data_IF_568484218778
#
_entry.id   IF_568484218778
#
_cell.length_a   1.000
_cell.length_b   1.000
_cell.length_c   1.000
_cell.angle_alpha   90.00
_cell.angle_beta   90.00
_cell.angle_gamma   90.00
#
_symmetry.space_group_name_H-M   'P 1'
#
loop_
_entity.id
_entity.type
_entity.pdbx_description
1 polymer ?
#
# COMPACT_ATOMS: atom_id res chain seq x y z
N UNK A 1 -11.01 19.53 -11.47
CA UNK A 1 -10.21 19.93 -9.82
C UNK A 1 -10.72 18.06 -9.29
N UNK A 2 -9.42 18.05 -8.41
CA UNK A 2 -9.99 16.43 -7.53
C UNK A 2 -10.55 16.53 -6.65
N UNK A 3 -11.67 15.80 -6.19
CA UNK A 3 -12.51 16.06 -5.46
C UNK A 3 -12.19 15.36 -4.26
N UNK A 4 -12.67 15.73 -2.82
CA UNK A 4 -12.72 15.27 -1.32
C UNK A 4 -13.82 14.91 -0.90
N UNK A 5 -14.02 13.48 -0.79
CA UNK A 5 -15.26 13.04 0.60
C UNK A 5 -14.59 13.47 1.42
N UNK A 6 -15.61 14.11 2.25
CA UNK A 6 -15.54 14.49 3.83
C UNK A 6 -15.78 13.71 4.50
N UNK A 7 -15.15 12.88 5.30
CA UNK A 7 -15.71 11.89 6.23
C UNK A 7 -15.84 12.19 7.87
N UNK A 8 -16.65 11.48 8.31
CA UNK A 8 -16.37 12.37 9.82
C UNK A 8 -17.07 10.40 10.82
N UNK A 9 -16.28 9.75 11.59
CA UNK A 9 -16.37 9.00 12.14
C UNK A 9 -16.69 9.73 14.11
N UNK A 10 -17.77 9.11 14.51
CA UNK A 10 -17.75 9.23 15.89
C UNK A 10 -17.63 7.95 16.29
N UNK A 11 -16.93 7.31 16.93
CA UNK A 11 -16.35 6.07 17.53
C UNK A 11 -16.59 5.82 19.24
N UNK A 12 -17.38 4.58 19.49
CA UNK A 12 -17.58 4.18 21.21
C UNK A 12 -16.95 3.03 21.17
N UNK A 13 -16.68 2.83 22.27
CA UNK A 13 -15.94 0.83 22.67
C UNK A 13 -15.35 1.18 23.79
N UNK A 14 -14.65 0.06 23.66
CA UNK A 14 -13.82 0.49 25.36
C UNK A 14 -12.71 0.44 25.57
N UNK A 15 -11.86 1.47 26.30
CA UNK A 15 -10.77 2.53 26.36
C UNK A 15 -9.65 1.60 25.58
N UNK A 16 -9.48 0.22 25.87
CA UNK A 16 -8.34 -0.31 25.05
C UNK A 16 -8.33 -0.60 23.71
N UNK A 17 -9.57 -0.42 23.44
CA UNK A 17 -9.73 -0.90 21.75
C UNK A 17 -9.22 0.50 21.03
N UNK A 18 -10.01 1.68 21.57
CA UNK A 18 -9.56 2.52 21.13
C UNK A 18 -8.11 3.15 21.32
N UNK A 19 -7.66 3.26 22.80
CA UNK A 19 -5.86 3.08 22.13
C UNK A 19 -5.22 2.22 21.19
N UNK A 20 -5.57 1.37 20.73
CA UNK A 20 -5.14 0.11 19.90
C UNK A 20 -5.87 1.05 18.47
N UNK A 21 -6.81 1.64 18.22
CA UNK A 21 -8.25 2.39 16.77
C UNK A 21 -6.84 3.55 16.82
N UNK A 22 -6.01 4.52 17.85
CA UNK A 22 -5.61 5.79 17.83
C UNK A 22 -4.38 5.03 17.38
N UNK A 23 -3.44 3.94 17.18
CA UNK A 23 -2.49 3.90 16.95
C UNK A 23 -2.33 3.47 14.99
N UNK A 24 -3.57 2.74 14.84
CA UNK A 24 -4.25 2.72 13.24
C UNK A 24 -4.64 4.20 12.86
N UNK A 25 -5.02 4.91 13.39
CA UNK A 25 -5.49 6.71 13.21
C UNK A 25 -3.65 7.53 13.01
N UNK A 26 -3.11 7.24 13.89
CA UNK A 26 -1.80 7.67 14.08
C UNK A 26 -0.77 7.17 12.94
N UNK A 27 -0.89 6.02 12.40
CA UNK A 27 -0.29 5.20 11.40
C UNK A 27 0.99 4.51 12.42
N UNK A 28 0.95 3.91 13.73
CA UNK A 28 2.08 4.04 14.38
C UNK A 28 2.48 2.14 14.36
N UNK A 29 1.45 1.92 14.55
CA UNK A 29 1.51 0.08 14.54
C UNK A 29 2.36 -0.42 12.56
N UNK A 30 2.74 -1.30 13.39
CA UNK A 30 3.74 -2.07 12.56
C UNK A 30 3.72 -2.80 11.46
N UNK A 31 3.25 -1.77 10.18
CA UNK A 31 2.50 -2.28 8.51
C UNK A 31 2.98 -4.07 8.35
N UNK A 32 3.15 -4.93 8.65
CA UNK A 32 3.40 -6.76 8.46
C UNK A 32 3.11 -6.85 7.12
N UNK A 33 1.91 -6.50 6.52
CA UNK A 33 1.80 -6.59 5.01
C UNK A 33 2.69 -5.78 3.79
N UNK A 34 2.99 -4.55 4.49
CA UNK A 34 4.44 -3.64 3.68
C UNK A 34 5.79 -4.62 3.81
N UNK A 35 5.90 -5.33 4.98
CA UNK A 35 7.31 -5.95 4.87
C UNK A 35 7.07 -7.46 4.11
N UNK A 36 5.64 -8.13 3.65
CA UNK A 36 5.20 -9.29 2.88
C UNK A 36 5.55 -8.36 1.23
N UNK A 37 5.12 -7.81 1.13
CA UNK A 37 5.03 -7.30 -0.01
C UNK A 37 6.63 -6.84 -0.77
N UNK A 38 7.65 -5.83 0.39
CA UNK A 38 8.97 -5.57 -0.15
C UNK A 38 10.10 -6.79 0.07
N UNK A 39 9.61 -8.39 1.00
CA UNK A 39 9.92 -9.29 0.53
C UNK A 39 9.86 -10.15 -0.52
N UNK A 40 8.28 -10.07 -1.02
CA UNK A 40 7.98 -10.72 -2.23
C UNK A 40 8.20 -10.04 -3.88
N UNK A 41 8.74 -8.71 -3.43
CA UNK A 41 9.53 -8.01 -4.89
C UNK A 41 10.60 -8.48 -4.89
N UNK A 42 11.21 -8.59 -3.68
CA UNK A 42 12.96 -8.92 -3.81
C UNK A 42 12.99 -10.55 -4.29
N UNK A 43 12.15 -11.38 -3.47
CA UNK A 43 12.01 -13.08 -4.15
C UNK A 43 11.48 -13.29 -5.50
N UNK A 44 10.73 -12.01 -5.84
CA UNK A 44 10.47 -12.63 -7.80
C UNK A 44 11.80 -11.73 -8.15
N UNK A 45 12.39 -10.88 -7.91
CA UNK A 45 13.55 -10.39 -8.44
C UNK A 45 14.62 -11.52 -8.59
N UNK A 46 14.72 -12.12 -7.27
CA UNK A 46 16.08 -13.16 -7.46
C UNK A 46 15.50 -14.17 -8.26
N UNK A 47 13.70 -14.73 -8.33
CA UNK A 47 13.60 -15.85 -9.28
C UNK A 47 13.84 -15.28 -10.81
N UNK A 48 13.65 -13.98 -10.68
CA UNK A 48 13.60 -13.79 -12.56
C UNK A 48 14.89 -13.71 -12.75
N UNK A 49 16.17 -13.65 -12.08
CA UNK A 49 17.40 -13.84 -12.62
C UNK A 49 18.37 -15.37 -12.25
N UNK A 50 17.17 -16.16 -11.51
CA UNK A 50 17.74 -17.75 -11.24
C UNK A 50 18.26 -17.67 -9.75
N UNK A 51 18.37 -16.58 -9.23
CA UNK A 51 19.30 -16.92 -7.70
C UNK A 51 18.44 -17.64 -6.95
N UNK A 52 17.05 -18.05 -6.97
CA UNK A 52 16.22 -18.70 -6.19
C UNK A 52 15.76 -19.36 -7.79
N UNK A 53 15.31 -20.70 -7.81
CA UNK A 53 15.10 -21.55 -8.54
C UNK A 53 13.63 -22.57 -7.79
N UNK A 54 12.67 -23.04 -8.54
CA UNK A 54 11.37 -24.01 -7.72
C UNK A 54 12.25 -25.14 -8.19
N UNK A 55 11.94 -26.06 -6.77
CA UNK A 55 12.80 -27.27 -6.88
C UNK A 55 11.99 -28.61 -7.43
N UNK A 56 11.00 -27.91 -7.90
CA UNK A 56 9.98 -29.09 -9.25
C UNK A 56 9.89 -27.94 -10.29
N UNK A 57 9.70 -28.92 -11.35
CA UNK A 57 9.01 -28.07 -12.63
C UNK A 57 7.59 -27.35 -12.45
N UNK A 58 7.72 -26.57 -12.55
CA UNK A 58 6.98 -25.04 -11.98
C UNK A 58 6.93 -24.47 -13.24
N UNK A 59 5.38 -24.08 -13.60
CA UNK A 59 5.16 -22.95 -14.93
C UNK A 59 4.42 -22.29 -13.89
N UNK A 60 5.11 -20.94 -13.96
CA UNK A 60 4.24 -19.14 -13.63
C UNK A 60 3.66 -18.66 -15.30
N UNK A 61 2.68 -19.08 -15.19
CA UNK A 61 1.67 -18.44 -16.60
C UNK A 61 1.91 -17.09 -16.76
N UNK A 62 1.60 -16.15 -15.59
CA UNK A 62 1.09 -15.24 -15.51
C UNK A 62 2.31 -13.93 -15.90
N UNK A 63 3.94 -14.80 -15.52
CA UNK A 63 5.07 -14.56 -16.02
C UNK A 63 5.93 -15.64 -16.00
N UNK A 64 6.41 -16.15 -16.90
CA UNK A 64 7.16 -17.08 -17.29
C UNK A 64 8.46 -17.46 -17.04
N UNK A 65 8.54 -15.99 -16.91
CA UNK A 65 10.38 -15.56 -17.14
C UNK A 65 10.98 -15.84 -15.25
N UNK A 66 9.94 -15.57 -14.92
CA UNK A 66 10.20 -15.49 -13.33
C UNK A 66 11.20 -17.45 -12.57
N UNK A 67 10.51 -18.39 -13.50
CA UNK A 67 11.06 -19.76 -13.63
C UNK A 67 11.75 -20.37 -14.91
N UNK A 68 12.22 -19.29 -15.75
CA UNK A 68 12.93 -19.50 -16.91
C UNK A 68 14.32 -20.03 -16.52
N UNK A 69 14.75 -19.93 -15.49
CA UNK A 69 16.06 -20.46 -15.04
C UNK A 69 16.29 -22.10 -14.60
N UNK A 70 15.47 -22.54 -15.09
CA UNK A 70 14.39 -24.10 -14.76
C UNK A 70 14.22 -24.70 -13.52
N UNK A 71 15.07 -25.99 -13.16
CA UNK A 71 14.72 -26.03 -11.63
C UNK A 71 15.75 -26.28 -11.11
N UNK A 72 15.79 -26.09 -9.70
CA UNK A 72 16.68 -25.80 -8.65
C UNK A 72 17.48 -27.23 -7.77
N UNK A 73 18.05 -27.32 -7.28
CA UNK A 73 18.45 -28.27 -6.26
C UNK A 73 17.69 -28.30 -5.16
N UNK A 74 17.29 -29.12 -4.47
CA UNK A 74 16.92 -29.46 -3.12
C UNK A 74 17.66 -28.90 -1.85
N UNK A 75 17.82 -27.65 -2.13
CA UNK A 75 18.42 -26.28 -1.13
C UNK A 75 17.24 -25.58 -0.13
N UNK A 76 17.48 -25.41 1.06
CA UNK A 76 16.54 -24.40 2.36
C UNK A 76 15.82 -23.24 1.16
N UNK A 77 16.78 -22.37 0.32
CA UNK A 77 16.47 -21.28 -0.13
C UNK A 77 15.47 -21.75 -0.99
N UNK A 78 15.74 -22.42 -2.08
CA UNK A 78 15.02 -23.18 -3.21
C UNK A 78 13.67 -23.50 -2.94
N UNK A 79 13.30 -24.41 -1.76
CA UNK A 79 12.03 -24.99 -1.00
C UNK A 79 11.90 -23.79 -0.56
N UNK A 80 12.14 -23.05 -0.19
CA UNK A 80 11.14 -21.64 0.50
C UNK A 80 10.94 -20.38 -0.93
N UNK A 81 11.56 -20.51 -1.79
CA UNK A 81 11.10 -19.96 -3.04
C UNK A 81 9.99 -20.58 -3.76
N UNK A 82 9.66 -22.07 -3.47
CA UNK A 82 9.03 -22.99 -4.15
C UNK A 82 7.61 -22.65 -3.11
N UNK A 83 7.80 -22.34 -1.98
CA UNK A 83 6.41 -22.00 -0.93
C UNK A 83 6.19 -20.68 -1.66
N UNK A 84 6.27 -19.74 -2.03
CA UNK A 84 6.67 -18.57 -2.51
C UNK A 84 5.47 -18.60 -3.54
N UNK A 85 6.36 -19.45 -4.79
CA UNK A 85 5.47 -19.58 -5.98
C UNK A 85 4.09 -19.90 -6.00
N UNK A 86 3.90 -21.07 -4.74
CA UNK A 86 2.59 -21.57 -4.37
C UNK A 86 1.64 -20.43 -3.73
N UNK A 87 2.63 -19.47 -2.94
CA UNK A 87 1.15 -18.32 -2.43
C UNK A 87 0.77 -17.13 -3.78
N UNK A 88 2.29 -17.22 -4.65
CA UNK A 88 2.09 -15.85 -5.80
C UNK A 88 1.02 -16.69 -6.85
N UNK A 89 1.14 -18.03 -7.30
CA UNK A 89 0.28 -18.63 -7.49
C UNK A 89 -1.29 -18.60 -7.38
N UNK A 90 -1.32 -18.45 -6.49
CA UNK A 90 -3.08 -18.56 -5.55
C UNK A 90 -3.47 -16.94 -5.10
N UNK A 91 -2.78 -15.70 -5.38
CA UNK A 91 -2.71 -14.42 -5.40
C UNK A 91 -3.02 -14.00 -3.39
N UNK A 92 -2.61 -15.12 -3.46
CA UNK A 92 -2.71 -15.64 -1.81
C UNK A 92 -3.31 -13.75 -1.00
N UNK A 93 -4.34 -14.08 0.18
CA UNK A 93 -4.91 -12.68 0.88
C UNK A 93 -3.68 -12.54 1.96
N UNK A 94 -3.48 -11.26 1.84
CA UNK A 94 -2.03 -10.55 2.60
C UNK A 94 -2.66 -10.87 4.70
N UNK A 95 -3.19 -11.90 5.04
CA UNK A 95 -3.63 -12.09 5.97
C UNK A 95 -2.27 -12.67 7.33
N UNK A 96 -2.97 -12.80 8.26
CA UNK A 96 -1.79 -12.93 9.39
C UNK A 96 -1.27 -14.48 9.32
N UNK A 97 -1.86 -15.12 8.31
CA UNK A 97 -1.26 -16.26 8.39
C UNK A 97 -0.11 -16.64 6.93
N UNK A 98 -0.66 -15.89 6.14
CA UNK A 98 -0.01 -15.43 4.98
C UNK A 98 1.19 -14.58 5.33
N UNK A 99 1.21 -14.13 6.21
CA UNK A 99 2.23 -13.01 6.82
C UNK A 99 3.27 -13.50 7.38
N UNK A 100 2.91 -14.36 8.54
CA UNK A 100 3.48 -15.41 8.86
C UNK A 100 4.27 -16.24 8.22
N UNK A 101 3.68 -16.93 7.03
CA UNK A 101 4.40 -17.90 6.13
C UNK A 101 5.47 -17.04 5.29
N UNK A 102 4.98 -15.81 4.49
CA UNK A 102 6.36 -14.77 3.98
C UNK A 102 7.30 -14.58 4.90
N UNK A 103 7.55 -14.51 6.20
CA UNK A 103 8.13 -14.18 7.11
C UNK A 103 9.35 -14.93 6.90
N UNK A 104 8.69 -16.67 7.11
CA UNK A 104 9.64 -17.79 7.27
C UNK A 104 10.51 -17.66 5.96
N UNK A 105 9.51 -17.79 5.15
CA UNK A 105 10.20 -17.93 3.41
C UNK A 105 11.27 -16.85 3.38
N UNK A 106 11.07 -15.98 3.75
CA UNK A 106 11.97 -14.66 3.69
C UNK A 106 13.39 -15.05 4.60
N UNK A 107 13.42 -15.86 5.93
CA UNK A 107 14.20 -16.08 7.02
C UNK A 107 15.06 -17.23 6.15
N UNK A 108 14.34 -18.12 5.46
CA UNK A 108 14.77 -19.20 4.98
C UNK A 108 15.31 -19.52 3.76
N UNK A 109 14.90 -18.24 2.84
CA UNK A 109 15.15 -18.34 1.45
C UNK A 109 17.06 -17.50 1.58
N UNK A 110 17.13 -16.73 2.73
CA UNK A 110 18.27 -16.00 2.92
C UNK A 110 18.84 -14.67 1.85
N UNK A 111 17.88 -14.33 1.15
CA UNK A 111 17.53 -13.22 -0.15
C UNK A 111 18.00 -11.63 0.71
N UNK A 112 17.64 -11.69 2.00
CA UNK A 112 17.42 -10.18 2.56
C UNK A 112 19.28 -10.43 2.72
N UNK A 113 20.15 -11.30 2.94
CA UNK A 113 21.50 -11.14 3.16
C UNK A 113 22.37 -10.84 1.95
N UNK A 114 21.73 -10.92 0.55
CA UNK A 114 22.01 -11.07 -0.39
C UNK A 114 22.40 -9.70 -1.33
N UNK A 115 23.68 -9.23 -0.66
CA UNK A 115 24.35 -7.50 -1.31
C UNK A 115 24.20 -7.83 -2.80
N UNK A 116 23.71 -6.50 -3.14
CA UNK A 116 23.82 -6.67 -4.28
C UNK A 116 25.06 -6.73 -5.28
N UNK A 117 26.58 -5.97 -5.23
CA UNK A 117 27.91 -6.61 -5.41
C UNK A 117 28.00 -7.85 -5.34
N UNK A 118 27.27 -8.57 -4.74
CA UNK A 118 27.62 -10.32 -5.25
C UNK A 118 27.07 -10.69 -6.04
N UNK A 119 25.44 -10.33 -6.81
CA UNK A 119 24.79 -10.67 -7.77
C UNK A 119 25.63 -10.36 -9.34
N UNK A 120 25.85 -11.49 -9.85
CA UNK A 120 26.60 -11.12 -11.29
C UNK A 120 26.11 -10.42 -12.11
N UNK A 121 26.91 -9.83 -12.82
CA UNK A 121 26.62 -8.09 -13.54
C UNK A 121 25.54 -8.46 -14.82
N UNK A 122 25.18 -9.68 -15.08
CA UNK A 122 23.78 -9.68 -16.25
C UNK A 122 22.79 -9.80 -15.74
N UNK A 123 22.94 -10.56 -14.13
CA UNK A 123 21.69 -10.63 -13.53
C UNK A 123 21.35 -9.27 -12.91
N UNK A 124 22.14 -8.56 -12.67
CA UNK A 124 22.07 -6.92 -11.88
C UNK A 124 21.00 -6.37 -13.10
N UNK A 125 21.80 -6.22 -14.44
CA UNK A 125 21.57 -5.77 -15.54
C UNK A 125 19.84 -6.12 -15.83
N UNK A 126 19.06 -7.40 -15.71
CA UNK A 126 17.82 -7.79 -15.53
C UNK A 126 17.10 -7.24 -14.46
N UNK A 127 17.64 -7.16 -13.00
CA UNK A 127 17.23 -6.48 -12.02
C UNK A 127 16.79 -5.18 -11.95
N UNK A 128 18.10 -4.68 -12.38
CA UNK A 128 17.72 -2.94 -12.44
C UNK A 128 16.90 -2.43 -13.64
N UNK A 129 16.89 -3.30 -14.33
CA UNK A 129 15.23 -3.16 -15.80
C UNK A 129 14.04 -3.02 -14.57
N UNK A 130 14.24 -4.14 -14.01
CA UNK A 130 12.57 -4.15 -13.50
C UNK A 130 11.95 -3.63 -12.75
N UNK A 131 13.15 -3.37 -11.82
CA UNK A 131 12.95 -1.82 -10.87
C UNK A 131 12.51 -0.45 -11.47
N UNK A 132 13.17 -0.31 -12.58
CA UNK A 132 13.00 1.15 -13.50
C UNK A 132 11.62 0.71 -14.13
N UNK A 133 11.30 0.04 -14.78
CA UNK A 133 9.82 -0.54 -14.89
C UNK A 133 8.66 -0.51 -14.39
N UNK A 134 8.81 -0.83 -12.95
CA UNK A 134 7.73 -0.86 -12.27
C UNK A 134 8.63 -0.08 -10.47
N UNK A 135 8.82 0.97 -11.17
CA UNK A 135 9.40 2.18 -10.01
C UNK A 135 8.22 2.61 -9.16
N UNK A 136 7.76 3.29 -9.69
CA UNK A 136 6.28 3.87 -9.50
C UNK A 136 5.49 2.98 -8.36
N UNK A 137 5.12 2.06 -8.74
CA UNK A 137 4.46 1.18 -7.61
C UNK A 137 5.68 0.74 -6.68
N UNK A 138 6.32 -0.31 -7.10
CA UNK A 138 7.06 -0.83 -6.01
C UNK A 138 8.05 -0.22 -5.26
N UNK A 139 8.30 1.26 -4.95
CA UNK A 139 8.80 2.37 -4.05
C UNK A 139 7.86 3.53 -3.92
N UNK A 140 6.55 2.97 -4.39
CA UNK A 140 5.38 4.53 -3.93
C UNK A 140 6.10 5.93 -4.81
N UNK A 141 7.06 6.28 -5.63
CA UNK A 141 7.69 7.01 -5.70
C UNK A 141 7.12 8.20 -7.56
N UNK A 142 6.17 9.05 -7.41
CA UNK A 142 5.74 9.85 -8.75
C UNK A 142 7.18 9.79 -9.64
N UNK A 143 7.19 9.07 -10.60
CA UNK A 143 8.19 9.87 -11.17
C UNK A 143 9.29 11.32 -11.32
N UNK A 144 10.25 11.38 -10.38
CA UNK A 144 10.52 12.91 -10.13
C UNK A 144 12.00 13.04 -10.08
N UNK A 145 12.81 12.74 -11.59
CA UNK A 145 14.13 13.77 -11.24
C UNK A 145 15.06 12.76 -10.69
N UNK A 146 15.22 12.17 -9.79
CA UNK A 146 16.24 11.67 -9.01
C UNK A 146 16.82 10.70 -9.44
N UNK A 147 18.05 10.43 -9.58
CA UNK A 147 19.21 9.47 -10.49
C UNK A 147 18.94 8.24 -9.77
N UNK A 148 18.20 7.25 -10.37
CA UNK A 148 17.87 5.52 -9.97
C UNK A 148 18.89 5.17 -9.59
N UNK A 149 19.56 4.96 -8.48
CA UNK A 149 20.32 3.50 -8.22
C UNK A 149 19.46 2.63 -7.73
N UNK A 150 19.54 1.50 -8.86
CA UNK A 150 19.04 -0.03 -8.53
C UNK A 150 19.92 -0.62 -7.24
N UNK A 151 20.86 -0.29 -6.89
CA UNK A 151 21.86 -0.82 -5.56
C UNK A 151 20.64 -0.42 -4.59
N UNK A 152 20.94 1.08 -4.43
CA UNK A 152 19.76 1.97 -3.13
C UNK A 152 18.82 1.00 -2.95
N UNK A 153 18.21 1.06 -4.14
CA UNK A 153 16.55 0.50 -4.32
C UNK A 153 16.74 -1.28 -3.77
N UNK A 154 17.95 -2.13 -4.33
CA UNK A 154 17.62 -3.47 -3.72
C UNK A 154 18.20 -3.63 -2.32
N UNK A 155 18.97 -2.83 -1.47
CA UNK A 155 18.59 -2.82 -0.07
C UNK A 155 17.55 -1.95 0.36
N UNK A 156 17.11 -1.19 -0.11
CA UNK A 156 15.91 -0.77 0.46
C UNK A 156 15.06 -1.95 0.70
N UNK A 157 14.93 -2.66 -0.03
CA UNK A 157 14.02 -3.58 -0.14
C UNK A 157 14.09 -4.63 1.11
N UNK A 158 14.83 -4.21 1.70
CA UNK A 158 15.15 -5.14 3.20
C UNK A 158 15.24 -4.27 3.91
N UNK A 159 14.80 -2.97 4.18
CA UNK A 159 14.59 -2.02 4.90
C UNK A 159 13.03 -2.43 5.73
N UNK A 160 12.73 -2.71 6.45
CA UNK A 160 11.33 -3.04 6.78
C UNK A 160 10.98 -1.66 7.73
N UNK A 161 9.79 -0.73 7.33
CA UNK A 161 9.40 0.08 8.05
C UNK A 161 8.26 0.01 9.24
N UNK A 162 8.55 0.33 10.07
CA UNK A 162 7.98 0.56 11.46
C UNK A 162 6.65 1.45 11.78
N UNK A 163 6.32 2.49 10.80
CA UNK A 163 4.71 2.83 10.68
C UNK A 163 4.28 2.90 9.36
N UNK A 164 2.64 3.10 9.33
CA UNK A 164 2.36 3.46 8.18
C UNK A 164 1.52 4.83 7.66
N UNK A 165 0.69 4.97 6.53
CA UNK A 165 0.06 6.49 6.48
C UNK A 165 -0.87 6.16 7.56
N UNK A 166 -1.45 7.69 8.01
CA UNK A 166 -2.77 7.18 8.79
C UNK A 166 -3.75 7.00 8.39
N UNK A 167 -4.46 6.02 9.02
CA UNK A 167 -5.86 5.11 8.52
C UNK A 167 -5.43 4.43 7.90
N UNK A 168 -4.52 3.18 7.68
CA UNK A 168 -4.31 2.57 6.76
C UNK A 168 -5.42 1.56 6.91
N UNK A 169 -6.45 1.29 5.66
CA UNK A 169 -7.24 1.01 5.25
C UNK A 169 -6.69 -1.03 4.96
N UNK A 170 -5.60 -1.23 4.39
CA UNK A 170 -5.17 -2.39 3.98
C UNK A 170 -4.61 -2.96 5.57
N UNK A 171 -4.59 -2.57 7.12
CA UNK A 171 -4.46 -2.84 8.04
C UNK A 171 -5.36 -3.73 8.80
N UNK A 172 -6.64 -2.69 8.00
CA UNK A 172 -8.30 -3.74 8.84
C UNK A 172 -8.67 -4.80 7.41
N UNK A 173 -8.70 -4.41 6.42
CA UNK A 173 -8.88 -5.54 5.47
C UNK A 173 -7.55 -5.94 4.40
N UNK A 174 -7.14 -7.43 4.28
CA UNK A 174 -5.91 -7.82 3.81
C UNK A 174 -6.27 -7.18 2.12
N UNK A 175 -4.85 -6.88 1.90
CA UNK A 175 -5.20 -7.04 0.38
C UNK A 175 -4.48 -8.64 -0.22
N UNK A 176 -3.59 -8.85 -1.52
CA UNK A 176 -3.41 -9.49 -2.30
C UNK A 176 -2.09 -9.82 -2.77
N UNK A 177 -1.25 -10.65 -2.48
CA UNK A 177 -0.14 -11.34 -2.85
C UNK A 177 0.46 -10.40 -4.21
N UNK A 178 -0.32 -11.26 -4.69
CA UNK A 178 0.48 -10.96 -6.69
C UNK A 178 -0.10 -9.78 -7.08
N UNK A 179 -1.01 -9.34 -6.89
CA UNK A 179 -1.64 -7.81 -7.06
C UNK A 179 -1.11 -6.63 -6.65
N UNK A 180 -0.48 -6.66 -5.36
CA UNK A 180 0.88 -5.79 -4.63
C UNK A 180 1.83 -5.94 -5.63
N UNK A 181 2.39 -7.08 -6.09
CA UNK A 181 3.87 -6.97 -6.77
C UNK A 181 3.62 -6.39 -8.03
N UNK A 182 1.90 -6.77 -8.95
CA UNK A 182 1.66 -6.16 -10.22
C UNK A 182 1.52 -4.63 -10.29
N UNK A 183 1.02 -3.62 -9.05
CA UNK A 183 0.60 -2.64 -9.36
C UNK A 183 -0.08 -2.64 -10.01
N UNK A 184 0.13 -0.84 -10.78
CA UNK A 184 -0.65 -0.10 -11.46
C UNK A 184 -0.14 -0.71 -13.28
N UNK A 185 0.98 -1.50 -12.98
CA UNK A 185 2.47 -1.55 -14.15
C UNK A 185 1.69 -2.78 -15.48
N UNK A 186 0.76 -3.51 -14.75
CA UNK A 186 0.38 -4.90 -15.38
C UNK A 186 1.51 -5.94 -15.50
N UNK A 187 2.56 -5.70 -14.94
CA UNK A 187 3.49 -6.91 -14.81
C UNK A 187 2.99 -8.55 -15.57
N UNK A 188 1.94 -8.90 -14.39
CA UNK A 188 1.37 -10.05 -14.78
C UNK A 188 0.39 -10.23 -15.52
N UNK A 189 0.18 -11.16 -16.42
CA UNK A 189 -0.83 -11.15 -17.40
C UNK A 189 -2.26 -12.46 -16.78
N UNK A 190 -3.09 -11.12 -16.84
CA UNK A 190 -4.86 -11.87 -16.46
C UNK A 190 -4.67 -11.44 -15.15
N UNK A 191 -4.47 -10.66 -14.23
CA UNK A 191 -4.33 -10.29 -13.02
C UNK A 191 -4.86 -8.72 -13.06
N UNK A 192 -5.54 -8.28 -11.65
CA UNK A 192 -6.13 -6.99 -11.33
C UNK A 192 -5.48 -6.30 -11.08
N UNK A 193 -5.14 -4.82 -11.40
CA UNK A 193 -4.35 -3.77 -10.87
C UNK A 193 -4.56 -3.69 -9.27
N UNK A 194 -3.77 -2.77 -9.04
CA UNK A 194 -3.62 -2.34 -7.17
C UNK A 194 -5.18 -1.93 -7.50
N UNK A 195 -5.59 -0.77 -7.93
CA UNK A 195 -6.65 0.43 -8.42
C UNK A 195 -8.19 -0.62 -8.46
N UNK A 196 -7.83 -1.60 -9.42
CA UNK A 196 -9.05 -2.14 -9.58
C UNK A 196 -9.35 -2.89 -8.41
N UNK A 197 -8.26 -3.92 -8.15
CA UNK A 197 -8.40 -4.80 -6.45
C UNK A 197 -9.03 -3.16 -5.44
N UNK A 198 -8.35 -2.43 -5.31
CA UNK A 198 -8.36 -1.36 -4.43
C UNK A 198 -10.00 -0.90 -4.32
N UNK A 199 -10.54 -0.57 -5.50
CA UNK A 199 -12.16 -0.19 -5.65
C UNK A 199 -12.81 -1.22 -5.42
N UNK A 200 -12.64 -2.56 -5.74
CA UNK A 200 -13.57 -3.66 -5.56
C UNK A 200 -13.50 -3.71 -3.68
N UNK A 201 -12.48 -3.27 -3.09
CA UNK A 201 -12.93 -4.15 -1.83
C UNK A 201 -12.76 -2.95 -1.02
N UNK A 202 -12.33 -1.64 -1.05
CA UNK A 202 -12.44 -0.24 0.07
C UNK A 202 -13.31 0.42 -0.67
N UNK A 203 -13.90 0.55 -2.11
CA UNK A 203 -14.47 1.10 -2.63
C UNK A 203 -13.53 2.46 -2.92
N UNK A 204 -12.43 2.50 -2.91
CA UNK A 204 -12.04 3.74 -3.92
C UNK A 204 -10.90 3.06 -4.06
N UNK A 205 -9.28 4.01 -4.97
CA UNK A 205 -8.44 3.71 -5.15
C UNK A 205 -7.15 4.05 -4.62
N UNK A 206 -7.70 4.66 -3.32
CA UNK A 206 -6.27 5.30 -2.46
C UNK A 206 -7.06 4.78 -0.93
N UNK A 207 -6.95 3.41 -0.35
CA UNK A 207 -7.07 2.91 0.95
C UNK A 207 -6.23 3.64 2.32
N UNK A 208 -6.24 5.11 2.31
CA UNK A 208 -5.65 5.64 3.31
C UNK A 208 -6.99 7.29 3.66
N UNK A 209 -6.46 7.58 5.04
CA UNK A 209 -7.20 8.76 5.53
C UNK A 209 -6.64 9.84 4.96
N UNK A 210 -6.39 10.78 4.57
CA UNK A 210 -6.02 12.24 4.15
C UNK A 210 -6.50 12.94 4.90
N UNK A 211 -5.83 14.38 5.08
CA UNK A 211 -6.39 15.32 6.74
C UNK A 211 -6.85 15.03 7.62
N UNK A 212 -6.43 13.91 8.31
CA UNK A 212 -7.15 13.01 9.26
C UNK A 212 -7.07 13.94 10.38
N UNK A 213 -7.57 13.82 11.62
CA UNK A 213 -7.59 14.82 12.35
C UNK A 213 -8.50 14.30 13.61
N UNK A 214 -7.89 13.87 14.75
CA UNK A 214 -8.39 12.96 15.84
C UNK A 214 -8.72 13.55 17.40
N UNK A 215 -9.91 13.63 17.57
CA UNK A 215 -10.06 13.96 19.03
C UNK A 215 -10.64 12.87 19.88
N UNK A 216 -10.12 12.60 20.82
CA UNK A 216 -10.41 12.05 22.51
C UNK A 216 -11.57 12.69 23.28
N UNK A 217 -12.96 12.71 23.27
CA UNK A 217 -13.65 13.15 24.02
C UNK A 217 -13.59 13.08 25.12
N UNK A 218 -13.89 11.39 25.20
CA UNK A 218 -14.03 10.82 26.76
C UNK A 218 -13.06 9.45 26.82
N UNK A 219 -12.90 8.78 27.85
CA UNK A 219 -11.81 7.32 27.74
C UNK A 219 -12.57 6.38 26.96
N UNK A 220 -13.95 6.16 26.37
CA UNK A 220 -14.74 5.08 25.14
C UNK A 220 -15.51 5.92 24.13
N UNK A 221 -14.76 7.19 23.70
CA UNK A 221 -15.12 8.14 22.83
C UNK A 221 -14.44 8.86 22.38
N UNK A 222 -14.38 8.21 21.03
CA UNK A 222 -12.90 9.01 19.91
C UNK A 222 -13.88 9.92 18.31
N UNK A 223 -13.60 10.98 18.33
CA UNK A 223 -13.69 11.54 16.79
C UNK A 223 -12.98 11.75 16.04
N UNK A 224 -13.10 10.89 15.15
CA UNK A 224 -12.11 11.00 13.73
C UNK A 224 -12.78 11.79 12.30
N UNK A 225 -11.81 12.71 11.84
CA UNK A 225 -12.15 13.50 10.51
C UNK A 225 -11.42 13.24 9.57
N UNK A 226 -11.60 12.64 8.29
CA UNK A 226 -10.38 12.58 7.29
C UNK A 226 -11.15 12.82 6.16
N UNK A 227 -10.23 13.03 4.91
CA UNK A 227 -11.02 12.75 3.22
C UNK A 227 -10.55 12.11 2.68
N UNK A 228 -11.62 11.03 2.08
CA UNK A 228 -11.00 10.20 0.91
C UNK A 228 -11.29 11.10 -0.87
N UNK A 229 -10.61 10.38 -1.41
CA UNK A 229 -11.00 11.09 -3.10
C UNK A 229 -12.24 9.86 -3.68
N UNK A 230 -13.04 11.42 -4.08
CA UNK A 230 -14.39 11.14 -4.34
C UNK A 230 -15.56 10.49 -3.70
N UNK A 231 -15.06 9.59 -3.16
CA UNK A 231 -16.01 8.46 -2.10
C UNK A 231 -15.60 8.18 -0.89
N UNK A 232 -16.85 7.93 -0.24
CA UNK A 232 -16.44 7.47 1.40
C UNK A 232 -15.50 6.08 1.02
N UNK A 233 -14.85 5.18 2.35
CA UNK A 233 -14.86 4.09 2.18
C UNK A 233 -16.16 3.30 1.99
N UNK A 234 -15.40 1.87 0.90
CA UNK A 234 -16.91 0.93 1.69
C UNK A 234 -17.67 0.57 2.69
N UNK A 235 -18.41 0.10 3.01
CA UNK A 235 -19.50 -0.39 4.04
C UNK A 235 -18.52 -1.39 4.63
N UNK A 236 -18.34 -2.31 3.96
CA UNK A 236 -17.34 -3.59 4.68
C UNK A 236 -16.47 -2.93 5.28
N UNK A 237 -15.63 -2.21 4.76
CA UNK A 237 -14.37 -1.82 5.42
C UNK A 237 -14.47 -0.94 6.83
N UNK A 238 -15.84 -0.58 7.08
CA UNK A 238 -16.19 0.43 8.34
C UNK A 238 -16.64 -0.67 8.88
N UNK A 239 -17.55 -1.85 9.02
CA UNK A 239 -18.05 -3.33 9.24
C UNK A 239 -16.76 -3.91 10.00
N UNK A 240 -15.51 -4.15 8.57
CA UNK A 240 -14.74 -4.54 9.56
C UNK A 240 -13.56 -4.29 10.40
N UNK A 241 -13.71 -2.76 10.38
CA UNK A 241 -12.99 -1.74 11.33
C UNK A 241 -13.64 -1.97 12.91
N UNK A 242 -15.03 -1.44 12.60
CA UNK A 242 -16.06 -1.87 14.26
C UNK A 242 -15.47 -3.42 14.53
N UNK A 243 -15.48 -4.46 14.06
CA UNK A 243 -15.71 -5.70 13.92
C UNK A 243 -13.89 -6.30 14.78
N UNK A 244 -12.54 -5.18 14.10
CA UNK A 244 -11.69 -5.31 14.51
C UNK A 244 -11.00 -4.73 15.38
N UNK A 245 -11.85 -3.53 16.33
CA UNK A 245 -11.34 -2.75 16.87
C UNK A 245 -12.57 -3.15 18.08
N UNK A 246 -13.40 -3.88 18.38
CA UNK A 246 -14.69 -4.09 19.02
C UNK A 246 -15.63 -2.90 19.55
N UNK A 247 -15.97 -2.17 18.43
CA UNK A 247 -16.44 -0.72 18.70
C UNK A 247 -17.57 -0.13 17.89
N UNK A 248 -18.30 0.59 17.78
CA UNK A 248 -19.43 1.35 17.48
C UNK A 248 -18.63 2.16 16.34
N UNK A 249 -19.02 2.21 15.47
CA UNK A 249 -18.35 3.64 13.90
C UNK A 249 -19.62 3.62 13.71
N UNK A 250 -20.16 5.29 14.01
CA UNK A 250 -20.97 5.99 13.14
C UNK A 250 -20.02 7.14 12.23
N UNK A 251 -20.53 6.28 10.95
CA UNK A 251 -20.02 7.06 9.98
C UNK A 251 -21.20 8.07 9.29
N UNK A 252 -20.19 9.37 8.86
CA UNK A 252 -20.95 10.75 8.38
C UNK A 252 -20.34 10.84 7.16
N UNK A 253 -20.72 10.69 6.04
CA UNK A 253 -20.25 11.96 4.56
C UNK A 253 -20.35 12.45 3.88
N UNK A 254 -19.66 13.32 3.30
CA UNK A 254 -20.37 14.27 2.43
C UNK A 254 -19.37 14.78 1.33
N UNK A 255 -19.63 13.96 0.16
CA UNK A 255 -19.24 14.10 -1.22
C UNK A 255 -19.85 15.47 -2.21
N UNK A 256 -19.50 16.80 -2.30
CA UNK A 256 -20.08 17.73 -2.61
C UNK A 256 -19.93 17.69 -3.83
N UNK A 257 -19.19 17.20 -4.83
CA UNK A 257 -18.99 16.88 -7.12
C UNK A 257 -19.64 15.58 -7.00
N UNK A 258 -20.08 14.41 -6.14
CA UNK A 258 -20.99 13.69 -6.75
C UNK A 258 -22.41 13.51 -6.60
N UNK A 259 -22.84 15.10 -5.24
CA UNK A 259 -23.84 15.06 -4.96
C UNK A 259 -24.47 13.77 -4.06
N UNK A 260 -23.27 13.37 -3.35
CA UNK A 260 -23.98 12.22 -2.26
C UNK A 260 -23.43 12.71 -0.61
N UNK A 261 -23.99 12.36 0.14
CA UNK A 261 -24.16 12.63 1.54
C UNK A 261 -24.69 11.74 2.46
N UNK A 262 -24.13 11.12 3.43
CA UNK A 262 -25.13 10.34 4.37
C UNK A 262 -24.60 9.34 5.46
N UNK A 263 -25.26 8.98 6.27
CA UNK A 263 -24.87 8.23 7.72
C UNK A 263 -25.11 6.90 7.62
N UNK A 264 -23.88 6.14 8.17
CA UNK A 264 -24.10 4.78 8.28
C UNK A 264 -23.66 4.37 10.06
N UNK A 265 -24.08 3.16 10.97
CA UNK A 265 -23.84 2.65 11.91
C UNK A 265 -23.59 1.54 11.56
N UNK A 266 -22.35 1.05 12.56
CA UNK A 266 -21.78 -0.09 12.68
C UNK A 266 -21.22 -0.59 13.83
N UNK A 267 -21.95 -1.76 14.59
CA UNK A 267 -21.47 -2.29 15.43
C UNK A 267 -21.12 -3.73 15.53
N UNK A 268 -19.34 -4.20 16.26
CA UNK A 268 -18.99 -5.23 16.10
C UNK A 268 -18.84 -6.11 14.62
N UNK A 269 -19.16 -5.45 13.81
CA UNK A 269 -19.18 -5.90 12.09
C UNK A 269 -20.18 -5.46 11.40
N UNK A 270 -20.99 -5.55 12.23
CA UNK A 270 -23.00 -5.69 11.85
C UNK A 270 -23.36 -3.84 11.36
N UNK A 271 -23.75 -4.02 9.98
CA UNK A 271 -24.51 -2.00 9.93
C UNK A 271 -25.99 -2.40 10.73
N UNK A 272 -25.42 -1.45 11.35
CA UNK A 272 -26.97 -1.51 12.51
C UNK A 272 -27.81 -0.46 11.94
N UNK A 273 -27.45 0.31 11.04
CA UNK A 273 -28.80 1.61 10.87
C UNK A 273 -28.06 2.16 9.72
N UNK A 274 -28.90 3.10 8.85
CA UNK A 274 -28.45 4.34 8.11
C UNK A 274 -29.27 5.35 7.76
N UNK A 275 -29.05 6.53 7.39
CA UNK A 275 -29.71 7.69 7.37
C UNK A 275 -29.55 8.84 6.38
N UNK A 276 -29.54 9.79 6.46
CA UNK A 276 -29.44 10.76 5.60
C UNK A 276 -27.93 11.77 6.67
N UNK A 277 -27.26 12.36 5.86
CA UNK A 277 -26.82 13.65 6.75
C UNK A 277 -27.44 14.42 7.72
N UNK A 278 -26.80 14.58 8.89
CA UNK A 278 -27.46 15.47 9.98
C UNK A 278 -27.53 17.10 9.27
N UNK A 279 -28.92 17.75 8.78
CA UNK A 279 -28.59 19.31 8.68
C UNK A 279 -28.30 20.51 9.75
N UNK A 280 -27.88 20.19 10.40
CA UNK A 280 -27.51 21.16 11.46
C UNK A 280 -26.07 20.67 11.97
N UNK A 281 -25.26 20.53 11.02
CA UNK A 281 -23.61 20.36 10.95
C UNK A 281 -22.71 21.60 9.43
N UNK A 282 -23.96 21.85 8.83
CA UNK A 282 -23.70 22.58 7.60
C UNK A 282 -22.85 23.98 7.88
N UNK A 283 -21.97 24.02 8.42
CA UNK A 283 -21.01 25.23 8.42
C UNK A 283 -20.22 24.90 7.53
N UNK A 284 -20.34 25.81 6.09
CA UNK A 284 -19.12 25.76 4.60
C UNK A 284 -18.24 26.96 5.61
N UNK A 285 -16.58 26.87 6.09
CA UNK A 285 -15.74 27.70 5.74
C UNK A 285 -15.58 27.97 4.05
N UNK A 286 -16.13 29.07 3.96
CA UNK A 286 -15.77 29.30 2.14
C UNK A 286 -14.03 29.54 2.11
N UNK A 287 -13.50 28.42 1.57
CA UNK A 287 -12.19 28.86 1.13
C UNK A 287 -11.84 29.85 0.79
N UNK A 288 -11.67 31.26 0.94
CA UNK A 288 -11.07 31.93 -0.12
C UNK A 288 -10.10 31.06 -0.82
N UNK A 289 -9.43 31.19 -1.87
CA UNK A 289 -7.91 30.95 -2.49
C UNK A 289 -7.17 29.85 -2.75
N UNK A 290 -7.19 28.99 -3.72
CA UNK A 290 -6.33 28.01 -3.51
C UNK A 290 -5.02 28.69 -3.43
N UNK A 291 -4.01 28.50 -2.31
CA UNK A 291 -2.98 28.60 -2.56
C UNK A 291 -2.11 27.50 -1.97
N UNK A 292 -1.57 27.05 -3.38
CA UNK A 292 -0.68 26.19 -3.87
C UNK A 292 0.47 26.71 -2.77
N UNK A 293 0.69 25.72 -1.90
CA UNK A 293 1.81 25.69 -0.86
C UNK A 293 2.77 25.00 -1.79
N UNK A 294 4.04 25.52 -2.40
CA UNK A 294 5.18 24.84 -2.58
C UNK A 294 6.09 24.42 -1.16
N UNK A 295 6.26 23.13 -1.09
CA UNK A 295 7.25 23.06 0.16
C UNK A 295 8.51 23.60 -0.48
N UNK A 296 9.11 24.45 0.83
CA UNK A 296 10.57 25.36 0.73
C UNK A 296 11.20 23.67 1.08
N UNK A 297 12.40 23.67 0.05
CA UNK A 297 13.81 23.04 0.17
C UNK A 297 14.37 24.31 1.09
N UNK A 298 14.78 24.01 2.48
CA UNK A 298 15.41 25.32 3.01
C UNK A 298 16.91 25.00 2.47
N UNK A 299 17.65 26.41 2.25
CA UNK A 299 19.22 26.78 1.99
C UNK A 299 19.48 26.84 0.31
N UNK A 300 19.37 27.99 0.34
CA UNK A 300 20.05 28.40 -0.98
C UNK A 300 21.39 28.96 -0.71
N UNK A 301 22.41 29.16 -0.94
CA UNK A 301 23.37 29.90 -1.35
C UNK A 301 23.83 29.66 -2.86
N UNK A 302 24.30 31.25 -3.32
CA UNK A 302 24.17 32.10 -4.52
C UNK A 302 24.41 31.14 -5.83
N UNK A 303 23.18 31.64 -6.65
CA UNK A 303 23.41 31.64 -8.30
C UNK A 303 24.55 32.06 -8.82
N UNK A 304 24.66 30.99 -10.23
CA UNK A 304 25.10 31.14 -10.78
C UNK A 304 24.69 30.65 -12.18
N UNK A 305 24.39 31.74 -13.18
CA UNK A 305 24.11 31.74 -14.97
C UNK A 305 24.37 31.16 -15.29
N UNK A 306 23.49 30.59 -16.36
CA UNK A 306 23.52 30.40 -17.89
C UNK A 306 22.71 29.37 -18.65
N UNK A 307 22.07 30.18 -19.65
CA UNK A 307 22.02 30.42 -20.89
C UNK A 307 21.29 28.72 -21.74
N UNK A 308 20.00 28.71 -22.39
CA UNK A 308 19.34 28.47 -22.82
C UNK A 308 19.63 27.34 -24.13
N UNK A 309 19.30 26.43 -24.28
CA UNK A 309 19.08 26.36 -26.01
C UNK A 309 17.93 24.83 -26.18
N UNK A 310 16.77 25.06 -26.49
CA UNK A 310 15.98 23.78 -27.83
C UNK A 310 16.41 22.53 -27.83
N UNK A 311 15.11 22.35 -27.73
CA UNK A 311 14.81 21.20 -28.41
C UNK A 311 15.05 19.82 -28.92
N UNK A 312 13.90 19.35 -29.18
CA UNK A 312 14.22 17.69 -29.79
C UNK A 312 14.86 16.44 -29.79
N UNK A 313 14.04 15.43 -29.63
CA UNK A 313 14.13 14.56 -30.58
C UNK A 313 12.93 13.49 -30.47
N UNK A 314 11.99 13.29 -31.14
CA UNK A 314 11.10 12.02 -31.22
C UNK A 314 11.67 11.32 -32.37
N UNK A 315 12.26 9.89 -32.18
CA UNK A 315 13.26 8.89 -33.03
C UNK A 315 12.95 7.94 -32.34
#
# INVERSE_FOLDING_TARGET
MFSWCKNRLEITGKSVCIDIMQSWITGTEVPLYRHAIRQAIKLFLAGCVGILKPVKATEYRAYPELVSSGTGGSTSPNQAFQHFLELLEKDAWLDGTTLSRMDKIWVQSGIGDVKWESIPYAARQKIARLMAVHYADWFGVASAGGQFDPQERWEWLSIMPYTTCPCDMLMVMPSRLATEINGESGLFCGLNTTSELYIQLYGMEFPAGHRSECSRDDIGSLKLTFSSPWYPPSAEVMGQMSQKFDCEIRHYWLSPDAGTSGYHCFDSGDHVDSGPYPGEDVQYPVSEGARLYQFSAEAAAPAASAVAHYAGVRG
#
